data_IF_294907954323
#
_entry.id   IF_294907954323
#
_cell.length_a   1.000
_cell.length_b   1.000
_cell.length_c   1.000
_cell.angle_alpha   90.00
_cell.angle_beta   90.00
_cell.angle_gamma   90.00
#
_symmetry.space_group_name_H-M   'P 1'
#
loop_
_entity.id
_entity.type
_entity.pdbx_description
1 polymer ?
#
# COMPACT_ATOMS: atom_id res chain seq x y z
N UNK A 1 28.43 -12.68 -1.20
CA UNK A 1 26.63 -13.15 -0.37
C UNK A 1 25.80 -12.21 -0.42
N UNK A 2 24.85 -11.58 -1.54
CA UNK A 2 24.22 -10.27 -1.67
C UNK A 2 22.81 -10.30 -0.92
N UNK A 3 23.11 -9.20 -0.40
CA UNK A 3 21.24 -8.29 0.26
C UNK A 3 20.55 -8.35 -1.29
N UNK A 4 19.40 -8.42 -1.57
CA UNK A 4 18.58 -8.16 -2.96
C UNK A 4 17.60 -6.92 -1.79
N UNK A 5 17.53 -6.26 -1.84
CA UNK A 5 16.58 -4.79 -1.38
C UNK A 5 15.77 -4.22 -2.92
N UNK A 6 14.56 -4.74 -2.41
CA UNK A 6 13.28 -4.35 -3.14
C UNK A 6 12.66 -3.29 -2.61
N UNK A 7 11.99 -1.85 -3.20
CA UNK A 7 11.18 -1.22 -3.26
C UNK A 7 9.93 -1.68 -3.86
N UNK A 8 8.52 -1.68 -3.34
CA UNK A 8 7.18 -1.98 -3.97
C UNK A 8 6.13 -0.37 -3.49
N UNK A 9 6.00 -0.02 -4.22
CA UNK A 9 5.32 1.65 -4.18
C UNK A 9 3.89 1.41 -5.33
N UNK A 10 2.52 1.32 -5.03
CA UNK A 10 1.92 1.02 -6.25
C UNK A 10 1.85 0.07 -6.98
N UNK A 11 2.08 0.15 -8.65
CA UNK A 11 2.42 -0.86 -9.10
C UNK A 11 4.15 -0.77 -9.98
N UNK A 12 4.47 0.18 -8.94
CA UNK A 12 6.03 0.48 -9.16
C UNK A 12 7.12 -0.61 -8.37
N UNK A 13 7.49 -1.68 -8.58
CA UNK A 13 8.35 -2.17 -8.28
C UNK A 13 10.11 -1.85 -8.72
N UNK A 14 11.14 -1.70 -7.73
CA UNK A 14 12.63 -1.22 -8.06
C UNK A 14 13.56 -1.82 -7.12
N UNK A 15 14.63 -2.35 -7.89
CA UNK A 15 15.61 -2.69 -7.27
C UNK A 15 16.68 -1.79 -6.47
N UNK A 16 16.82 -1.80 -5.08
CA UNK A 16 17.38 -0.23 -4.45
C UNK A 16 18.76 -1.20 -4.41
N UNK A 17 20.01 -0.11 -5.19
CA UNK A 17 21.01 -0.35 -5.16
C UNK A 17 21.58 0.48 -3.61
N UNK A 18 21.40 1.34 -2.97
CA UNK A 18 21.78 1.79 -1.86
C UNK A 18 20.01 2.08 -0.97
N UNK A 19 20.44 1.83 -0.01
CA UNK A 19 19.83 2.06 1.30
C UNK A 19 20.46 2.83 2.60
N UNK A 20 19.85 3.83 2.94
CA UNK A 20 20.23 4.42 3.92
C UNK A 20 18.83 5.24 4.82
N UNK A 21 18.87 5.25 6.08
CA UNK A 21 17.99 5.37 7.51
C UNK A 21 18.66 5.99 8.31
N UNK A 22 18.09 7.28 8.10
CA UNK A 22 18.42 8.06 9.51
C UNK A 22 17.49 8.30 10.49
N UNK A 23 18.09 8.01 11.73
CA UNK A 23 17.64 8.41 12.75
C UNK A 23 17.62 9.16 14.08
N UNK A 24 16.91 10.39 14.17
CA UNK A 24 17.32 11.11 15.26
C UNK A 24 16.85 10.96 16.62
N UNK A 25 17.77 10.74 17.53
CA UNK A 25 17.28 9.99 19.15
C UNK A 25 17.55 11.09 20.23
N UNK A 26 16.69 11.50 20.59
CA UNK A 26 16.42 12.88 21.86
C UNK A 26 16.60 12.09 22.89
N UNK A 27 18.42 13.15 23.00
CA UNK A 27 18.80 12.33 24.19
C UNK A 27 17.73 12.97 25.87
N UNK A 28 17.06 12.47 26.06
CA UNK A 28 16.07 12.80 27.41
C UNK A 28 16.07 12.00 28.73
N UNK A 29 17.03 10.78 28.58
CA UNK A 29 17.21 10.06 29.24
C UNK A 29 18.74 9.47 29.28
N UNK A 30 19.68 9.60 30.24
CA UNK A 30 21.10 9.07 30.19
C UNK A 30 21.51 7.69 30.26
N UNK A 31 20.84 6.92 31.01
CA UNK A 31 20.37 5.55 30.74
C UNK A 31 20.43 4.89 29.42
N UNK A 32 20.11 5.56 28.31
CA UNK A 32 19.35 4.80 26.99
C UNK A 32 20.69 5.03 26.20
N UNK A 33 21.60 6.32 26.22
CA UNK A 33 22.69 6.28 25.60
C UNK A 33 23.91 5.10 26.20
N UNK A 34 23.89 4.58 27.16
CA UNK A 34 24.44 3.81 27.43
C UNK A 34 24.45 2.44 27.02
N UNK A 35 23.07 1.94 26.55
CA UNK A 35 22.29 1.02 25.29
C UNK A 35 22.74 1.29 24.13
N UNK A 36 22.39 2.59 23.94
CA UNK A 36 22.63 2.88 22.32
C UNK A 36 24.03 2.18 21.77
N UNK A 37 24.77 3.22 22.92
CA UNK A 37 26.92 2.66 22.54
C UNK A 37 26.78 1.20 22.86
N UNK A 38 26.51 0.84 23.89
CA UNK A 38 26.29 -1.11 23.73
C UNK A 38 25.99 -1.42 22.85
N UNK A 39 25.07 -1.53 22.37
CA UNK A 39 24.30 -1.90 20.96
C UNK A 39 24.94 -1.89 20.07
N UNK A 40 25.31 -0.12 19.57
CA UNK A 40 26.76 0.14 18.31
C UNK A 40 28.09 -0.90 18.44
N UNK A 41 28.48 -0.97 20.30
CA UNK A 41 29.75 -1.93 19.90
C UNK A 41 29.65 -3.06 20.46
N UNK A 42 28.34 -3.65 20.33
CA UNK A 42 27.72 -5.09 20.47
C UNK A 42 27.46 -5.44 18.97
N UNK A 43 26.94 -4.78 17.82
CA UNK A 43 26.45 -5.10 16.48
C UNK A 43 27.50 -5.23 15.99
N UNK A 44 29.05 -4.76 16.31
CA UNK A 44 30.44 -5.19 15.68
C UNK A 44 30.75 -6.90 16.60
N UNK A 45 30.32 -7.43 17.50
CA UNK A 45 30.83 -8.57 18.00
C UNK A 45 29.14 -8.76 18.48
N UNK A 46 28.64 -9.81 17.34
CA UNK A 46 27.35 -10.91 17.59
C UNK A 46 27.61 -12.25 19.14
N UNK A 47 26.38 -12.27 19.67
CA UNK A 47 25.68 -13.49 20.18
C UNK A 47 24.83 -13.19 21.67
N UNK A 48 23.37 -13.75 21.56
CA UNK A 48 22.87 -14.00 22.93
C UNK A 48 22.73 -13.47 23.79
N UNK A 49 21.23 -13.46 24.32
CA UNK A 49 20.91 -13.26 25.11
C UNK A 49 20.97 -11.67 26.11
N UNK A 50 20.11 -11.13 25.81
CA UNK A 50 19.15 -9.86 27.08
C UNK A 50 18.34 -9.84 26.87
N UNK A 51 17.20 -9.52 27.40
CA UNK A 51 16.13 -9.44 27.37
C UNK A 51 16.02 -7.92 27.11
N UNK A 52 15.70 -7.50 25.69
CA UNK A 52 15.55 -6.61 24.60
C UNK A 52 14.04 -5.98 25.13
N UNK A 53 13.83 -4.80 25.69
CA UNK A 53 12.72 -4.18 26.00
C UNK A 53 13.27 -3.40 24.32
N UNK A 54 12.06 -3.24 23.37
CA UNK A 54 12.93 -2.70 21.92
C UNK A 54 12.83 -0.82 22.56
N UNK A 55 13.93 -0.21 22.38
CA UNK A 55 14.12 1.31 22.60
C UNK A 55 13.40 1.59 21.23
N UNK A 56 12.80 2.79 21.76
CA UNK A 56 12.04 3.29 20.21
C UNK A 56 13.14 4.28 19.74
N UNK A 57 13.30 3.93 18.67
CA UNK A 57 14.36 4.07 17.95
C UNK A 57 13.57 4.92 16.70
N UNK A 58 13.41 6.64 16.79
CA UNK A 58 12.81 7.20 16.38
C UNK A 58 13.66 7.86 15.12
N UNK A 59 12.74 7.34 13.94
CA UNK A 59 13.07 7.96 12.38
C UNK A 59 12.50 8.95 11.94
N UNK A 60 13.48 9.90 10.73
CA UNK A 60 13.31 11.14 9.85
C UNK A 60 12.98 10.83 8.50
N UNK A 61 14.46 10.20 7.62
CA UNK A 61 14.03 10.38 6.74
C UNK A 61 14.99 8.87 5.87
N UNK A 62 14.24 8.16 5.00
CA UNK A 62 15.00 7.17 4.04
C UNK A 62 15.38 7.87 3.14
N UNK A 63 16.47 7.31 2.78
CA UNK A 63 16.99 7.87 0.92
C UNK A 63 17.46 6.15 0.88
N UNK A 64 16.96 6.39 -0.76
CA UNK A 64 17.23 5.16 -1.82
C UNK A 64 17.71 5.42 -3.22
N UNK A 65 18.73 4.63 -3.18
CA UNK A 65 18.91 5.25 -4.73
C UNK A 65 19.07 3.64 -5.87
N UNK A 66 18.69 3.67 -6.67
CA UNK A 66 18.59 2.61 -7.84
C UNK A 66 19.18 3.08 -9.29
N UNK A 67 19.03 2.23 -10.19
CA UNK A 67 19.07 2.28 -10.95
C UNK A 67 18.24 3.22 -12.41
N UNK A 68 18.40 4.10 -13.08
CA UNK A 68 17.58 5.01 -13.93
C UNK A 68 16.73 4.68 -15.10
N UNK A 69 15.64 4.25 -15.22
CA UNK A 69 15.11 3.40 -16.52
C UNK A 69 13.81 4.51 -17.14
N UNK A 70 13.44 4.08 -18.11
CA UNK A 70 12.41 4.85 -18.69
C UNK A 70 11.26 5.31 -17.91
N UNK A 71 10.73 4.93 -16.59
CA UNK A 71 9.83 4.10 -16.08
C UNK A 71 9.73 4.87 -14.84
N UNK A 72 10.49 5.93 -14.97
CA UNK A 72 10.97 6.80 -13.62
C UNK A 72 9.62 7.98 -13.44
N UNK A 73 8.74 7.90 -14.15
CA UNK A 73 8.23 9.43 -14.04
C UNK A 73 7.38 9.03 -13.03
N UNK A 74 6.73 8.11 -12.49
CA UNK A 74 6.24 8.05 -11.17
C UNK A 74 7.00 8.66 -9.95
N UNK A 75 8.27 8.91 -9.80
CA UNK A 75 8.94 9.05 -8.69
C UNK A 75 9.18 10.53 -8.91
N UNK A 76 8.82 11.61 -10.14
CA UNK A 76 8.81 12.45 -10.48
C UNK A 76 7.73 13.18 -9.68
N UNK A 77 6.49 12.55 -10.44
CA UNK A 77 4.72 13.40 -10.27
C UNK A 77 5.01 12.56 -8.61
N UNK A 78 5.20 11.80 -8.04
CA UNK A 78 5.26 11.36 -6.72
C UNK A 78 6.08 13.28 -5.80
N UNK A 79 7.11 13.66 -6.24
CA UNK A 79 7.97 14.53 -5.51
C UNK A 79 7.20 15.80 -5.94
N UNK A 80 6.50 15.63 -7.55
CA UNK A 80 5.96 16.98 -7.58
C UNK A 80 4.54 17.31 -7.00
N UNK A 81 3.62 16.44 -7.36
CA UNK A 81 1.84 16.02 -6.59
C UNK A 81 1.94 16.72 -5.15
N UNK A 82 3.15 16.31 -4.14
CA UNK A 82 2.89 16.05 -2.50
C UNK A 82 2.43 14.98 -2.45
N UNK A 83 2.04 13.88 -3.51
CA UNK A 83 1.04 12.57 -3.11
C UNK A 83 2.07 12.23 -1.37
N UNK A 84 0.61 11.47 -0.88
CA UNK A 84 1.29 10.58 0.44
C UNK A 84 0.90 9.04 -0.55
N UNK A 85 2.02 8.21 -0.65
CA UNK A 85 1.78 6.73 -0.58
C UNK A 85 2.32 5.71 0.56
N UNK A 86 1.87 4.86 0.33
CA UNK A 86 2.35 3.41 0.84
C UNK A 86 2.92 2.91 -0.11
N UNK A 87 3.82 1.90 0.69
CA UNK A 87 5.24 1.08 0.11
C UNK A 87 5.70 0.33 1.61
N UNK A 88 6.67 -0.46 0.55
CA UNK A 88 7.28 -1.78 1.08
C UNK A 88 8.39 -1.47 1.16
N UNK A 89 9.79 -1.83 1.63
CA UNK A 89 11.23 -2.29 1.49
C UNK A 89 11.56 -3.39 1.61
N UNK A 90 11.46 -4.94 0.88
CA UNK A 90 11.87 -5.88 1.00
C UNK A 90 13.44 -5.87 1.32
N UNK A 91 13.82 -6.95 2.29
CA UNK A 91 15.43 -7.36 2.31
C UNK A 91 15.26 -8.79 2.04
N UNK A 92 15.90 -9.22 1.05
CA UNK A 92 15.64 -10.54 0.60
C UNK A 92 17.12 -10.66 0.73
N UNK A 93 17.53 -11.92 1.39
CA UNK A 93 18.81 -13.13 1.52
C UNK A 93 18.51 -14.11 0.16
N UNK A 94 19.88 -14.00 -0.11
CA UNK A 94 20.13 -15.10 -1.20
C UNK A 94 18.47 -15.34 -1.97
N UNK A 95 18.34 -14.10 -2.44
CA UNK A 95 17.58 -14.02 -3.24
C UNK A 95 15.97 -14.85 -3.39
N UNK A 96 16.00 -15.51 -2.21
CA UNK A 96 14.50 -16.37 -1.85
C UNK A 96 13.59 -16.20 -1.17
N UNK A 97 14.50 -15.90 -0.07
CA UNK A 97 13.92 -15.47 1.67
C UNK A 97 14.00 -14.08 2.01
N UNK A 98 12.60 -13.84 2.38
CA UNK A 98 12.49 -12.47 3.06
C UNK A 98 12.91 -12.23 4.10
N UNK A 99 14.23 -11.64 4.70
CA UNK A 99 14.85 -11.74 5.99
C UNK A 99 13.93 -10.34 6.77
N UNK A 100 13.61 -8.92 6.02
CA UNK A 100 13.01 -8.21 6.83
C UNK A 100 11.86 -7.29 6.01
N UNK A 101 11.21 -7.28 5.92
CA UNK A 101 9.78 -5.97 5.56
C UNK A 101 9.86 -4.78 6.02
N UNK A 102 10.45 -3.38 5.78
CA UNK A 102 10.10 -1.86 6.69
C UNK A 102 8.47 -1.64 5.19
N UNK A 103 7.79 -1.75 5.78
CA UNK A 103 6.59 -1.10 5.37
C UNK A 103 6.10 0.67 5.85
N UNK A 104 5.87 1.23 5.28
CA UNK A 104 5.65 2.99 5.36
C UNK A 104 4.25 3.20 5.08
N UNK A 105 3.60 4.00 5.23
CA UNK A 105 2.32 5.03 5.37
C UNK A 105 2.25 6.25 5.48
N UNK A 106 1.81 7.21 4.56
CA UNK A 106 1.51 8.78 4.46
C UNK A 106 2.66 8.93 4.09
N UNK A 107 3.62 8.70 3.22
CA UNK A 107 4.87 8.80 2.92
C UNK A 107 5.18 9.66 1.65
N UNK A 108 5.64 11.13 1.84
CA UNK A 108 6.04 11.80 0.73
C UNK A 108 7.37 11.64 0.35
N UNK A 109 7.42 11.73 -0.91
CA UNK A 109 9.11 11.90 -1.79
C UNK A 109 9.56 13.52 -1.70
N UNK A 110 10.36 14.25 -0.43
CA UNK A 110 11.04 14.87 0.08
C UNK A 110 11.98 15.62 -0.75
N UNK A 111 12.52 14.66 -2.17
CA UNK A 111 13.83 14.55 -2.79
C UNK A 111 13.91 14.10 -3.92
N UNK A 112 14.65 14.75 -5.14
CA UNK A 112 15.12 13.65 -6.20
C UNK A 112 16.32 14.35 -6.29
N UNK A 113 17.07 12.77 -7.11
CA UNK A 113 18.47 13.39 -7.63
C UNK A 113 18.60 12.55 -8.93
N UNK A 114 19.18 13.09 -9.55
CA UNK A 114 19.77 12.11 -10.97
C UNK A 114 21.27 12.46 -11.07
N UNK A 115 22.03 11.52 -11.12
CA UNK A 115 23.61 11.35 -10.95
C UNK A 115 23.89 10.16 -12.45
N UNK A 116 25.03 11.21 -12.91
CA UNK A 116 25.53 10.16 -13.86
C UNK A 116 26.86 9.51 -13.64
N UNK A 117 26.81 7.84 -13.79
CA UNK A 117 27.50 6.95 -13.51
C UNK A 117 28.46 7.28 -14.71
N UNK A 118 30.16 7.33 -14.28
CA UNK A 118 31.05 6.78 -15.21
C UNK A 118 31.68 5.41 -15.32
N UNK A 119 32.01 5.28 -16.30
CA UNK A 119 32.54 3.69 -16.75
C UNK A 119 31.43 2.87 -17.25
N UNK A 120 30.27 3.29 -17.88
CA UNK A 120 29.12 2.64 -18.45
C UNK A 120 28.52 1.87 -17.46
N UNK A 121 28.31 2.37 -16.06
CA UNK A 121 27.76 1.97 -15.37
C UNK A 121 26.06 3.05 -16.03
N UNK A 122 24.61 2.43 -15.10
CA UNK A 122 23.83 2.72 -15.27
C UNK A 122 23.59 4.24 -14.59
N UNK A 123 22.70 5.24 -15.35
CA UNK A 123 22.28 6.25 -14.49
C UNK A 123 21.73 5.77 -12.86
N UNK A 124 22.29 6.78 -11.93
CA UNK A 124 21.29 6.49 -10.37
C UNK A 124 20.81 7.53 -10.59
N UNK A 125 18.92 7.18 -10.06
CA UNK A 125 18.22 8.27 -9.60
C UNK A 125 18.49 7.80 -8.04
N UNK A 126 18.44 8.52 -6.80
CA UNK A 126 17.97 9.27 -5.60
C UNK A 126 17.42 9.46 -5.29
N UNK A 127 16.21 8.98 -4.28
CA UNK A 127 15.11 9.41 -3.60
C UNK A 127 15.15 10.10 -2.16
N UNK A 128 14.21 10.65 -1.54
CA UNK A 128 14.43 10.92 0.01
C UNK A 128 12.91 10.68 0.15
N UNK A 129 12.45 9.99 0.81
CA UNK A 129 11.26 9.46 1.77
C UNK A 129 11.46 9.94 2.85
N UNK A 130 9.90 10.80 3.15
CA UNK A 130 9.18 11.58 4.69
C UNK A 130 8.30 10.77 4.80
N UNK A 131 8.64 8.88 5.74
CA UNK A 131 7.42 8.37 6.03
C UNK A 131 6.40 9.38 7.55
N UNK A 132 5.50 9.25 7.33
CA UNK A 132 4.42 9.72 8.13
C UNK A 132 4.10 8.49 9.42
N UNK A 133 4.11 7.29 8.63
CA UNK A 133 4.16 5.94 9.97
C UNK A 133 5.20 5.09 9.05
N UNK A 134 6.14 4.39 9.93
CA UNK A 134 6.91 3.20 9.71
C UNK A 134 6.38 1.72 10.27
N UNK A 135 6.25 0.71 9.77
CA UNK A 135 6.42 -0.36 10.62
C UNK A 135 7.41 -1.59 9.93
N UNK A 136 8.48 -1.98 10.76
CA UNK A 136 9.12 -3.46 10.75
C UNK A 136 8.56 -4.72 11.30
N UNK A 137 8.82 -6.09 10.36
CA UNK A 137 8.23 -7.19 10.84
C UNK A 137 8.15 -7.12 12.54
N UNK A 138 8.94 -7.06 13.16
CA UNK A 138 9.05 -7.77 14.30
C UNK A 138 8.85 -6.38 15.32
N UNK A 139 8.86 -4.79 14.72
CA UNK A 139 8.53 -4.15 15.86
C UNK A 139 7.14 -3.05 15.65
N UNK A 140 6.55 -2.71 16.96
CA UNK A 140 5.80 -1.64 16.83
C UNK A 140 5.78 -0.52 15.42
N UNK A 141 4.30 -0.67 15.26
CA UNK A 141 3.98 0.72 14.03
C UNK A 141 4.75 1.88 15.05
N UNK A 142 5.43 2.55 14.60
CA UNK A 142 5.95 4.15 14.59
C UNK A 142 5.04 5.35 13.83
N UNK A 143 4.74 6.31 14.64
CA UNK A 143 4.08 7.90 13.57
C UNK A 143 4.36 8.84 14.39
N UNK A 144 4.74 9.77 13.06
CA UNK A 144 4.64 11.11 13.68
C UNK A 144 4.12 12.05 14.48
N UNK A 145 4.29 12.42 15.03
CA UNK A 145 3.37 13.10 16.43
C UNK A 145 2.17 13.86 15.83
N UNK A 146 2.37 14.78 14.69
CA UNK A 146 1.05 14.99 13.90
C UNK A 146 0.18 14.51 13.02
N UNK A 147 0.68 13.24 12.86
CA UNK A 147 -0.33 11.98 12.23
C UNK A 147 -1.67 11.74 12.59
N UNK A 148 -2.71 11.59 12.06
CA UNK A 148 -4.07 10.98 12.32
C UNK A 148 -4.15 9.52 12.12
N UNK A 149 -3.45 9.00 11.22
CA UNK A 149 -3.91 8.03 10.48
C UNK A 149 -3.44 6.72 10.80
N UNK A 150 -4.33 5.93 11.70
CA UNK A 150 -3.65 4.03 12.26
C UNK A 150 -3.22 3.65 11.33
N UNK A 151 -2.16 2.56 11.19
CA UNK A 151 -1.91 1.57 10.38
C UNK A 151 -2.98 0.77 10.59
N UNK A 152 -3.74 0.57 9.13
CA UNK A 152 -4.64 -0.55 8.94
C UNK A 152 -3.66 -1.70 8.35
N UNK A 153 -3.68 -2.65 8.61
CA UNK A 153 -3.10 -4.13 8.18
C UNK A 153 -1.98 -4.37 7.31
N UNK A 154 -0.56 -4.84 7.94
CA UNK A 154 0.71 -5.12 6.92
C UNK A 154 -0.15 -5.79 5.15
N UNK A 155 0.41 -5.03 4.50
CA UNK A 155 0.35 -5.30 2.65
C UNK A 155 0.49 -6.84 2.51
N UNK A 156 -0.78 -6.81 2.95
CA UNK A 156 -0.30 -8.89 1.95
C UNK A 156 0.46 -9.38 0.84
N UNK A 157 1.48 -9.23 1.44
CA UNK A 157 2.28 -9.65 -0.08
C UNK A 157 1.82 -11.32 -0.04
N UNK A 158 0.81 -11.59 -1.24
CA UNK A 158 0.34 -12.86 -1.73
C UNK A 158 2.15 -13.20 -2.29
N UNK A 159 2.50 -14.19 -1.96
CA UNK A 159 3.09 -14.84 -2.44
C UNK A 159 3.04 -15.45 -4.39
N UNK A 160 3.70 -15.49 -4.74
CA UNK A 160 3.50 -15.95 -6.35
C UNK A 160 2.74 -17.12 -6.56
N UNK A 161 1.68 -17.51 -5.75
CA UNK A 161 0.50 -18.70 -6.09
C UNK A 161 -0.08 -17.75 -7.63
N UNK A 162 -0.14 -18.21 -8.14
CA UNK A 162 -0.91 -18.56 -9.52
C UNK A 162 -2.43 -17.96 -8.84
N UNK A 163 -2.93 -17.28 -8.50
CA UNK A 163 -3.95 -16.78 -8.14
C UNK A 163 -4.82 -15.81 -9.18
N UNK A 164 -5.84 -17.16 -10.00
CA UNK A 164 -6.28 -16.32 -10.57
C UNK A 164 -7.45 -15.50 -9.96
N UNK A 165 -7.44 -14.27 -10.81
CA UNK A 165 -7.59 -12.78 -10.20
C UNK A 165 -9.19 -13.18 -9.15
N UNK A 166 -9.28 -12.65 -7.95
CA UNK A 166 -10.31 -12.85 -7.35
C UNK A 166 -11.51 -12.19 -7.60
N UNK A 167 -12.66 -12.81 -8.00
CA UNK A 167 -14.22 -11.70 -8.52
C UNK A 167 -14.84 -10.93 -7.89
N UNK A 168 -14.36 -9.63 -8.30
CA UNK A 168 -14.93 -8.25 -7.73
C UNK A 168 -15.69 -7.59 -8.63
N UNK A 169 -16.65 -6.69 -7.29
CA UNK A 169 -17.49 -5.80 -8.16
C UNK A 169 -17.01 -4.52 -8.56
N UNK A 170 -16.33 -4.09 -9.48
CA UNK A 170 -15.74 -2.36 -9.52
C UNK A 170 -16.75 -1.50 -9.75
N UNK A 171 -18.35 -1.45 -10.19
CA UNK A 171 -19.06 -0.18 -10.22
C UNK A 171 -20.60 -0.98 -10.12
N UNK A 172 -21.26 -0.31 -9.05
CA UNK A 172 -22.63 -0.19 -8.99
C UNK A 172 -23.56 1.23 -9.32
N UNK A 173 -24.59 1.22 -9.98
CA UNK A 173 -25.20 1.54 -10.39
C UNK A 173 -26.83 1.52 -10.42
N UNK A 174 -28.30 2.65 -10.56
CA UNK A 174 -28.98 2.54 -11.00
C UNK A 174 -29.40 2.89 -12.03
N UNK A 175 -29.68 2.51 -12.98
CA UNK A 175 -30.17 3.06 -14.19
C UNK A 175 -32.08 3.17 -14.22
N UNK A 176 -32.49 4.13 -15.04
CA UNK A 176 -33.36 4.02 -15.24
C UNK A 176 -34.05 2.99 -16.49
N UNK A 177 -35.47 2.64 -16.16
CA UNK A 177 -36.04 1.15 -16.59
C UNK A 177 -36.39 1.33 -18.11
N UNK A 178 -36.73 2.72 -18.28
CA UNK A 178 -37.17 3.04 -19.71
C UNK A 178 -35.92 3.58 -20.94
N UNK A 179 -34.97 4.16 -20.17
CA UNK A 179 -34.09 4.99 -21.08
C UNK A 179 -32.78 4.00 -20.76
N UNK A 180 -32.48 3.85 -19.40
CA UNK A 180 -31.20 2.52 -19.49
C UNK A 180 -30.09 3.92 -19.15
N UNK A 181 -30.35 5.17 -19.01
CA UNK A 181 -29.23 5.79 -18.42
C UNK A 181 -28.94 5.86 -16.61
N UNK A 182 -27.87 6.18 -16.28
CA UNK A 182 -27.62 6.23 -14.98
C UNK A 182 -27.99 7.19 -14.18
N UNK A 183 -28.82 6.89 -12.95
CA UNK A 183 -29.71 7.86 -12.01
C UNK A 183 -28.44 8.69 -11.33
N UNK A 184 -28.61 9.84 -10.95
CA UNK A 184 -28.20 10.71 -9.79
C UNK A 184 -29.06 10.26 -8.85
N UNK A 185 -30.45 10.29 -9.04
CA UNK A 185 -31.54 10.56 -8.02
C UNK A 185 -32.40 9.23 -8.35
N UNK A 186 -32.59 8.51 -7.09
CA UNK A 186 -33.56 7.31 -7.51
C UNK A 186 -35.34 7.95 -7.52
N UNK A 187 -35.35 7.17 -8.39
CA UNK A 187 -37.17 7.92 -8.36
C UNK A 187 -38.18 7.70 -7.50
N UNK A 188 -39.33 8.71 -7.28
CA UNK A 188 -40.16 8.43 -6.49
C UNK A 188 -40.83 6.73 -6.46
N UNK A 189 -40.97 6.43 -7.41
CA UNK A 189 -41.57 5.32 -7.23
C UNK A 189 -40.77 4.23 -6.42
N UNK A 190 -39.73 4.10 -6.70
CA UNK A 190 -38.90 3.28 -5.91
C UNK A 190 -38.49 2.26 -7.00
N UNK A 191 -38.40 2.06 -7.86
CA UNK A 191 -38.22 1.09 -9.09
C UNK A 191 -37.40 1.49 -10.40
N UNK A 192 -36.10 0.72 -10.07
CA UNK A 192 -35.10 0.92 -10.84
C UNK A 192 -34.58 -0.11 -11.55
N UNK A 193 -33.42 0.09 -12.88
CA UNK A 193 -32.45 -1.25 -12.68
C UNK A 193 -31.29 -1.00 -11.95
N UNK A 194 -30.92 -2.32 -11.55
CA UNK A 194 -30.05 -2.07 -10.63
C UNK A 194 -28.24 -2.99 -11.49
N UNK A 195 -27.87 -2.13 -11.64
CA UNK A 195 -26.71 -2.62 -12.59
C UNK A 195 -25.46 -2.90 -11.76
N UNK A 196 -24.56 -3.76 -11.84
CA UNK A 196 -23.25 -3.58 -11.42
C UNK A 196 -22.86 -5.00 -11.64
N UNK A 197 -21.02 -3.97 -12.18
CA UNK A 197 -20.21 -4.46 -13.34
C UNK A 197 -19.05 -5.33 -12.16
N UNK A 198 -18.46 -6.14 -12.93
CA UNK A 198 -17.72 -7.64 -12.06
C UNK A 198 -17.04 -7.59 -12.96
N UNK A 199 -15.46 -8.03 -12.30
CA UNK A 199 -14.11 -8.50 -12.79
C UNK A 199 -14.11 -9.88 -12.22
N UNK A 200 -12.97 -10.43 -13.38
CA UNK A 200 -12.75 -11.95 -12.42
C UNK A 200 -13.57 -12.54 -12.61
N UNK A 201 -15.21 -12.37 -12.59
CA UNK A 201 -16.58 -13.24 -12.29
C UNK A 201 -16.38 -14.22 -14.41
N UNK A 202 -17.15 -15.22 -13.80
CA UNK A 202 -17.36 -16.38 -14.95
C UNK A 202 -19.14 -15.95 -15.25
N UNK A 203 -19.37 -16.45 -16.33
CA UNK A 203 -20.76 -16.27 -16.59
C UNK A 203 -21.46 -17.19 -15.79
N UNK A 204 -22.61 -16.70 -15.16
CA UNK A 204 -23.32 -17.81 -14.38
C UNK A 204 -22.94 -17.88 -12.49
N UNK A 205 -21.64 -17.08 -12.15
CA UNK A 205 -20.98 -16.92 -10.77
C UNK A 205 -22.34 -16.27 -10.50
N UNK A 206 -22.74 -16.34 -8.73
CA UNK A 206 -23.49 -15.65 -8.40
C UNK A 206 -22.97 -14.63 -7.12
N UNK A 207 -22.88 -12.97 -7.37
CA UNK A 207 -22.83 -12.12 -6.79
C UNK A 207 -23.22 -11.50 -5.72
N UNK A 208 -23.33 -11.55 -4.85
CA UNK A 208 -23.81 -10.59 -3.65
C UNK A 208 -23.08 -9.39 -3.00
N UNK A 209 -23.75 -8.17 -2.67
CA UNK A 209 -23.32 -7.10 -2.36
C UNK A 209 -24.53 -6.31 -1.90
N UNK A 210 -24.49 -5.61 -1.04
CA UNK A 210 -24.84 -4.68 -0.20
C UNK A 210 -24.99 -3.03 -0.32
N UNK A 211 -26.25 -2.56 -0.88
CA UNK A 211 -25.95 -0.91 -1.01
C UNK A 211 -26.78 -0.18 0.31
N UNK A 212 -25.97 0.51 0.83
CA UNK A 212 -26.75 1.28 1.62
C UNK A 212 -27.15 2.71 1.37
N UNK A 213 -28.36 3.02 1.34
CA UNK A 213 -28.81 4.41 1.13
C UNK A 213 -28.42 5.10 1.87
N UNK A 214 -28.63 6.95 1.89
CA UNK A 214 -28.35 8.52 2.40
C UNK A 214 -29.47 8.16 3.72
N UNK A 215 -30.52 7.14 3.63
CA UNK A 215 -31.48 7.12 4.82
C UNK A 215 -31.24 6.41 5.73
N UNK A 216 -30.11 5.47 5.63
CA UNK A 216 -29.33 4.32 6.51
C UNK A 216 -29.62 3.17 6.12
N UNK A 217 -30.94 2.54 5.51
CA UNK A 217 -31.54 1.52 4.90
C UNK A 217 -30.09 0.95 3.89
N UNK A 218 -30.11 -0.21 4.46
CA UNK A 218 -29.36 -1.23 3.39
C UNK A 218 -29.95 -2.30 2.85
N UNK A 219 -29.76 -2.23 1.59
CA UNK A 219 -30.18 -3.34 0.27
C UNK A 219 -29.54 -4.32 0.36
N UNK A 220 -29.92 -5.39 -0.14
CA UNK A 220 -29.10 -6.41 0.10
C UNK A 220 -29.64 -7.70 -1.62
N UNK A 221 -28.40 -7.40 -1.85
CA UNK A 221 -28.74 -7.31 -3.34
C UNK A 221 -27.89 -8.93 -4.08
N UNK A 222 -28.63 -10.28 -4.60
CA UNK A 222 -27.94 -11.18 -4.80
C UNK A 222 -28.68 -11.77 -6.44
N UNK A 223 -27.37 -11.62 -7.77
CA UNK A 223 -27.90 -12.69 -8.66
C UNK A 223 -26.55 -12.67 -9.45
N UNK A 224 -26.79 -13.47 -10.74
CA UNK A 224 -26.09 -14.00 -11.50
C UNK A 224 -25.22 -13.13 -12.68
N UNK A 225 -23.68 -13.33 -12.53
CA UNK A 225 -23.28 -12.69 -13.59
C UNK A 225 -23.58 -12.94 -15.14
N UNK A 226 -24.04 -12.18 -15.77
CA UNK A 226 -24.31 -12.18 -17.55
C UNK A 226 -23.20 -12.66 -18.39
N UNK A 227 -23.15 -12.68 -19.30
CA UNK A 227 -22.09 -13.24 -20.16
C UNK A 227 -21.41 -11.92 -20.53
N UNK A 228 -21.86 -11.03 -20.48
CA UNK A 228 -20.64 -9.81 -20.32
C UNK A 228 -20.04 -9.31 -19.20
N UNK A 229 -20.23 -10.11 -18.07
CA UNK A 229 -19.24 -10.00 -16.93
C UNK A 229 -20.22 -8.65 -16.25
N UNK A 230 -21.95 -8.50 -15.66
CA UNK A 230 -21.96 -7.98 -14.89
C UNK A 230 -23.53 -8.69 -14.79
N UNK A 231 -24.16 -7.86 -13.78
CA UNK A 231 -25.38 -8.32 -13.19
C UNK A 231 -26.51 -7.19 -13.38
N UNK A 232 -27.70 -7.75 -14.11
CA UNK A 232 -28.50 -6.18 -14.35
C UNK A 232 -30.01 -6.52 -13.61
N UNK A 233 -30.51 -6.25 -13.20
CA UNK A 233 -31.79 -6.80 -12.49
C UNK A 233 -32.83 -5.41 -12.63
N UNK A 234 -33.80 -5.98 -13.53
CA UNK A 234 -34.94 -4.73 -13.94
C UNK A 234 -36.06 -4.83 -13.04
N UNK A 235 -36.82 -3.83 -12.55
CA UNK A 235 -37.53 -3.56 -12.55
C UNK A 235 -37.55 -3.81 -10.49
N UNK A 236 -36.40 -3.44 -9.80
CA UNK A 236 -36.24 -3.59 -8.69
C UNK A 236 -36.66 -2.65 -8.03
N UNK A 237 -37.66 -2.93 -6.67
CA UNK A 237 -38.42 -1.94 -5.77
C UNK A 237 -37.43 -2.08 -4.52
N UNK A 238 -36.87 -0.72 -4.31
CA UNK A 238 -36.14 0.03 -3.32
C UNK A 238 -36.57 -0.06 -2.53
N UNK A 239 -38.23 0.21 -2.18
CA UNK A 239 -39.07 0.09 -1.18
C UNK A 239 -39.49 -0.96 -0.50
N UNK A 240 -39.43 -2.58 -1.04
CA UNK A 240 -40.32 -3.17 -0.40
C UNK A 240 -39.58 -4.55 -0.39
N UNK A 241 -37.79 -4.09 0.04
CA UNK A 241 -36.98 -4.82 1.37
C UNK A 241 -36.76 -4.27 2.46
#
# INVERSE_FOLDING_TARGET
MGYKVLLKVRDEERQIESYNYSCHIIPHDHSDIQKIISLHINAKNQSDDSDDSPLDIEGDMIQLSFNSTSDDQFFYDWLLDGAMHRGEIHFMRHEVETADVFSFVDCFCVGLEETMSIGGLPMQLTIWLSPGVIKRINLEPRAKVWKVSELEAPISVKSPDTEEPSPVVTDVCFKDNKTGKKLKIVPLSGIVTVYAKTENTKPGDIVRFSIKLENGKTISISDKVNRRGFIEIKDFNIYKE
#
